data_IF_578947559488
#
_entry.id   IF_578947559488
#
_cell.length_a   1.000
_cell.length_b   1.000
_cell.length_c   1.000
_cell.angle_alpha   90.00
_cell.angle_beta   90.00
_cell.angle_gamma   90.00
#
_symmetry.space_group_name_H-M   'P 1'
#
loop_
_entity.id
_entity.type
_entity.pdbx_description
1 polymer ?
#
# COMPACT_ATOMS: atom_id res chain seq x y z
N UNK A 1 -47.93 7.66 2.61
CA UNK A 1 -48.66 6.41 2.32
C UNK A 1 -48.04 5.65 1.42
N UNK A 2 -48.27 4.49 2.16
CA UNK A 2 -47.76 3.06 1.57
C UNK A 2 -46.78 2.41 1.00
N UNK A 3 -45.84 1.87 1.36
CA UNK A 3 -46.02 0.36 2.16
C UNK A 3 -44.52 -0.05 2.07
N UNK A 4 -44.05 -1.17 3.04
CA UNK A 4 -42.56 -2.33 3.43
C UNK A 4 -43.46 -3.08 2.42
N UNK A 5 -42.20 -3.61 1.87
CA UNK A 5 -42.35 -4.84 1.91
C UNK A 5 -40.89 -5.87 2.27
N UNK A 6 -40.88 -6.37 3.38
CA UNK A 6 -40.02 -7.54 3.75
C UNK A 6 -39.70 -8.44 2.99
N UNK A 7 -38.69 -9.11 2.58
CA UNK A 7 -38.78 -10.37 2.49
C UNK A 7 -37.19 -11.27 2.65
N UNK A 8 -37.36 -11.69 3.96
CA UNK A 8 -36.51 -13.00 4.31
C UNK A 8 -36.44 -14.32 3.16
N UNK A 9 -35.44 -14.92 3.30
CA UNK A 9 -35.58 -16.13 2.76
C UNK A 9 -34.43 -16.44 3.45
N UNK A 10 -34.82 -17.70 4.54
CA UNK A 10 -33.58 -18.50 5.35
C UNK A 10 -33.70 -19.56 4.02
N UNK A 11 -32.63 -20.21 4.03
CA UNK A 11 -32.06 -21.55 3.73
C UNK A 11 -31.05 -22.13 4.42
N UNK A 12 -31.69 -23.90 5.23
CA UNK A 12 -31.04 -24.03 6.01
C UNK A 12 -30.94 -25.60 4.96
N UNK A 13 -29.10 -26.32 5.02
CA UNK A 13 -29.45 -27.65 4.88
C UNK A 13 -27.86 -27.92 4.85
N UNK A 14 -27.22 -28.53 5.61
CA UNK A 14 -27.45 -30.00 5.83
C UNK A 14 -26.03 -30.42 6.53
N UNK A 15 -25.86 -30.90 7.38
CA UNK A 15 -24.56 -32.12 7.75
C UNK A 15 -24.49 -32.83 6.46
N UNK A 16 -23.82 -33.52 6.17
CA UNK A 16 -23.19 -34.71 5.83
C UNK A 16 -21.94 -35.49 6.11
N UNK A 17 -21.79 -36.16 7.61
CA UNK A 17 -20.77 -36.77 7.69
C UNK A 17 -20.56 -37.84 7.19
N UNK A 18 -19.18 -38.47 6.54
CA UNK A 18 -19.00 -39.59 6.05
C UNK A 18 -17.93 -40.34 7.12
N UNK A 19 -18.09 -40.98 7.72
CA UNK A 19 -16.50 -41.85 8.36
C UNK A 19 -16.39 -43.13 7.35
N UNK A 20 -15.49 -43.92 7.67
CA UNK A 20 -14.88 -45.23 7.37
C UNK A 20 -14.06 -45.10 6.50
N UNK A 21 -12.59 -45.77 7.27
CA UNK A 21 -12.29 -46.96 8.04
C UNK A 21 -11.50 -47.65 7.82
N UNK A 22 -10.86 -47.99 8.94
CA UNK A 22 -9.34 -48.66 9.23
C UNK A 22 -8.92 -49.55 8.34
N UNK A 23 -7.78 -49.41 7.98
CA UNK A 23 -7.70 -51.07 7.80
C UNK A 23 -5.89 -51.23 7.96
N UNK A 24 -5.44 -51.72 9.53
CA UNK A 24 -3.99 -52.33 9.78
C UNK A 24 -3.32 -53.17 8.70
N UNK A 25 -1.97 -53.21 8.18
CA UNK A 25 -1.51 -54.11 7.76
C UNK A 25 0.20 -53.68 8.38
N UNK A 26 0.88 -54.27 9.02
CA UNK A 26 1.45 -54.85 9.75
C UNK A 26 2.63 -55.44 8.77
N UNK A 27 4.22 -55.17 8.68
CA UNK A 27 4.52 -55.87 8.63
C UNK A 27 6.32 -55.26 8.40
N UNK A 28 7.53 -55.63 9.51
CA UNK A 28 8.53 -54.90 9.91
C UNK A 28 9.55 -55.57 8.46
N UNK A 29 10.12 -54.64 8.48
CA UNK A 29 12.28 -55.35 8.57
C UNK A 29 12.75 -53.45 8.29
N UNK A 30 13.46 -52.86 8.90
CA UNK A 30 14.88 -52.73 9.79
C UNK A 30 15.61 -52.42 8.40
N UNK A 31 16.66 -51.07 8.77
CA UNK A 31 17.41 -50.59 8.68
C UNK A 31 18.02 -49.16 7.46
N UNK A 32 18.78 -48.23 8.23
CA UNK A 32 19.90 -47.47 7.99
C UNK A 32 19.24 -46.56 6.58
N UNK A 33 19.30 -45.33 6.43
CA UNK A 33 20.84 -44.44 7.73
C UNK A 33 20.37 -43.14 7.76
N UNK A 34 20.56 -42.24 8.82
CA UNK A 34 21.03 -40.96 8.99
C UNK A 34 21.19 -40.07 7.73
N UNK A 35 21.07 -38.62 7.19
CA UNK A 35 21.46 -37.85 6.40
C UNK A 35 20.38 -36.91 5.56
N UNK A 36 18.97 -36.86 6.07
CA UNK A 36 18.27 -36.19 5.34
C UNK A 36 18.03 -34.62 5.91
N UNK A 37 18.05 -35.01 7.45
CA UNK A 37 17.67 -33.24 7.81
C UNK A 37 18.45 -32.20 8.07
N UNK A 38 19.87 -32.39 7.54
CA UNK A 38 20.37 -31.29 7.57
C UNK A 38 20.39 -30.14 6.47
N UNK A 39 20.10 -30.89 4.71
CA UNK A 39 19.59 -30.60 3.66
C UNK A 39 18.71 -29.72 3.57
N UNK A 40 17.29 -29.78 4.28
CA UNK A 40 16.12 -28.99 4.26
C UNK A 40 16.06 -27.63 5.16
N UNK A 41 16.96 -28.08 6.49
CA UNK A 41 17.03 -26.84 7.24
C UNK A 41 18.19 -25.59 6.60
N UNK A 42 18.90 -26.31 5.73
CA UNK A 42 19.84 -25.07 5.01
C UNK A 42 18.85 -24.17 3.78
N UNK A 43 17.99 -25.09 3.42
CA UNK A 43 17.30 -24.90 2.13
C UNK A 43 16.16 -23.70 2.54
N UNK A 44 15.87 -24.22 3.42
CA UNK A 44 14.21 -22.98 4.27
C UNK A 44 15.10 -21.54 4.97
N UNK A 45 16.27 -21.44 5.47
CA UNK A 45 16.88 -20.38 5.87
C UNK A 45 17.86 -19.32 4.64
N UNK A 46 17.94 -20.34 3.61
CA UNK A 46 18.73 -19.20 2.49
C UNK A 46 17.37 -18.91 1.79
N UNK A 47 16.06 -19.72 1.63
CA UNK A 47 14.74 -19.22 1.03
C UNK A 47 14.41 -17.82 2.15
N UNK A 48 13.95 -18.32 3.10
CA UNK A 48 13.71 -16.66 3.88
C UNK A 48 14.86 -15.55 3.94
N UNK A 49 16.09 -15.96 3.76
CA UNK A 49 16.64 -15.17 3.40
C UNK A 49 16.57 -14.26 1.89
N UNK A 50 16.58 -15.20 0.72
CA UNK A 50 15.91 -14.63 -0.61
C UNK A 50 14.39 -13.60 -0.55
N UNK A 51 13.92 -14.30 0.65
CA UNK A 51 12.85 -13.27 0.40
C UNK A 51 12.71 -12.20 1.06
N UNK A 52 13.36 -11.87 2.09
CA UNK A 52 13.28 -10.70 2.99
C UNK A 52 13.79 -9.81 2.37
N UNK A 53 15.36 -10.16 1.80
CA UNK A 53 16.16 -8.90 0.82
C UNK A 53 15.56 -8.83 -0.41
N UNK A 54 14.87 -9.55 -0.91
CA UNK A 54 13.80 -8.98 -1.93
C UNK A 54 12.21 -8.13 -1.80
N UNK A 55 12.28 -8.19 -0.62
CA UNK A 55 11.17 -7.77 0.28
C UNK A 55 11.39 -5.78 1.02
N UNK A 56 13.00 -6.28 1.11
CA UNK A 56 13.70 -4.91 1.59
C UNK A 56 13.84 -4.02 0.54
N UNK A 57 14.17 -4.11 -0.97
CA UNK A 57 14.67 -4.10 -2.28
C UNK A 57 13.34 -3.49 -2.43
N UNK A 58 12.63 -4.16 -2.85
CA UNK A 58 11.08 -3.70 -3.20
C UNK A 58 10.54 -2.82 -2.09
N UNK A 59 10.60 -2.87 -0.62
CA UNK A 59 10.46 -1.46 -0.37
C UNK A 59 11.23 -0.36 -0.27
N UNK A 60 12.65 -0.30 -0.80
CA UNK A 60 13.55 0.84 -0.68
C UNK A 60 12.72 1.06 -2.39
N UNK A 61 12.68 0.25 -2.91
CA UNK A 61 12.55 1.11 -4.77
C UNK A 61 10.99 2.11 -4.49
N UNK A 62 10.21 1.71 -3.16
CA UNK A 62 9.03 2.53 -3.29
C UNK A 62 8.97 4.16 -2.52
N UNK A 63 10.07 4.47 -1.84
CA UNK A 63 10.49 5.39 -0.97
C UNK A 63 10.65 6.49 -2.11
N UNK A 64 10.08 7.90 -1.61
CA UNK A 64 10.72 9.14 -2.70
C UNK A 64 10.75 10.11 -1.21
N UNK A 65 11.39 11.33 -1.79
CA UNK A 65 11.82 12.58 -1.13
C UNK A 65 10.14 13.13 -1.56
N UNK A 66 9.59 13.89 -0.46
CA UNK A 66 8.75 14.89 -0.53
C UNK A 66 9.16 16.39 0.02
N UNK A 67 9.88 16.89 -0.94
CA UNK A 67 10.07 18.53 -0.30
C UNK A 67 9.10 19.88 -0.33
N UNK A 68 8.92 20.55 0.81
CA UNK A 68 8.05 21.58 0.72
C UNK A 68 8.40 22.79 1.79
N UNK A 69 8.75 23.70 1.08
CA UNK A 69 8.93 24.66 1.69
C UNK A 69 10.87 24.95 2.46
N UNK A 70 11.27 23.87 1.42
CA UNK A 70 12.98 23.52 1.90
C UNK A 70 13.14 22.83 3.35
N UNK A 71 12.15 22.05 3.37
CA UNK A 71 11.80 20.95 4.19
C UNK A 71 11.53 19.62 3.82
N UNK A 72 12.50 17.96 4.07
CA UNK A 72 11.96 17.01 2.96
C UNK A 72 11.90 16.28 4.15
N UNK A 73 10.71 15.40 3.40
CA UNK A 73 10.24 14.06 4.38
C UNK A 73 10.61 12.72 3.24
N UNK A 74 10.63 11.82 3.72
CA UNK A 74 10.49 10.55 3.15
C UNK A 74 9.29 9.92 3.46
N UNK A 75 8.42 9.93 2.04
CA UNK A 75 7.35 9.36 1.85
C UNK A 75 7.24 7.17 1.87
N UNK A 76 6.48 6.77 1.86
CA UNK A 76 6.52 5.51 1.16
C UNK A 76 5.18 5.30 0.19
N UNK A 77 5.81 4.47 -1.55
CA UNK A 77 4.52 4.38 -2.15
C UNK A 77 3.44 3.01 -2.05
N UNK A 78 2.32 3.24 -2.26
CA UNK A 78 1.50 2.09 -2.47
C UNK A 78 2.40 1.07 -3.31
N UNK A 79 1.73 -0.36 -3.03
CA UNK A 79 1.99 -0.94 -4.13
C UNK A 79 0.71 -1.18 -4.85
N UNK A 80 0.59 -0.33 -6.13
CA UNK A 80 -0.46 -0.21 -7.51
C UNK A 80 -0.22 0.45 -8.21
N UNK A 81 -0.43 0.19 -9.58
CA UNK A 81 0.02 0.75 -11.05
C UNK A 81 -0.09 2.05 -10.94
N UNK A 82 -0.90 3.17 -10.26
CA UNK A 82 -0.79 4.60 -9.79
C UNK A 82 0.66 4.89 -9.35
N UNK A 83 0.63 4.06 -7.84
CA UNK A 83 1.95 4.37 -7.59
C UNK A 83 3.22 4.08 -8.21
N UNK A 84 3.24 3.22 -8.96
CA UNK A 84 3.91 2.81 -9.89
C UNK A 84 4.44 3.18 -11.01
N UNK A 85 3.75 4.01 -11.51
CA UNK A 85 3.58 4.99 -12.71
C UNK A 85 4.33 6.69 -12.28
N UNK A 86 3.65 6.65 -10.98
CA UNK A 86 4.22 8.07 -9.97
C UNK A 86 5.72 7.77 -10.13
N UNK A 87 6.36 6.82 -9.47
CA UNK A 87 7.71 6.04 -9.46
C UNK A 87 8.21 6.19 -10.47
N UNK A 88 8.16 5.95 -11.80
CA UNK A 88 8.50 5.94 -12.90
C UNK A 88 8.99 7.39 -13.11
N UNK A 89 7.75 8.24 -13.20
CA UNK A 89 8.01 9.54 -13.27
C UNK A 89 9.06 10.13 -12.35
N UNK A 90 8.54 9.76 -11.27
CA UNK A 90 9.72 10.92 -10.50
C UNK A 90 11.39 10.40 -10.52
N UNK A 91 11.06 9.15 -11.06
CA UNK A 91 13.22 8.11 -11.36
C UNK A 91 13.68 9.24 -12.81
N UNK A 92 12.59 9.39 -13.65
CA UNK A 92 12.95 9.94 -15.06
C UNK A 92 13.19 11.54 -14.65
N UNK A 93 12.51 12.43 -13.88
CA UNK A 93 12.69 13.70 -13.56
C UNK A 93 11.66 14.40 -12.20
N UNK A 94 12.24 14.88 -11.37
CA UNK A 94 11.76 15.65 -10.11
C UNK A 94 10.45 16.29 -10.92
N UNK A 95 9.39 15.96 -10.01
CA UNK A 95 8.07 15.91 -10.41
C UNK A 95 7.53 17.18 -9.30
N UNK A 96 7.87 18.23 -9.58
CA UNK A 96 7.44 20.22 -9.57
C UNK A 96 6.21 19.84 -9.38
N UNK A 97 5.16 20.28 -8.33
CA UNK A 97 3.72 20.66 -8.49
C UNK A 97 3.34 21.96 -7.20
N UNK A 98 2.40 23.06 -8.22
CA UNK A 98 2.35 23.80 -7.16
C UNK A 98 0.67 23.55 -6.56
N UNK A 99 0.66 23.32 -5.33
CA UNK A 99 -0.84 22.93 -4.58
C UNK A 99 -1.00 23.84 -3.82
N UNK A 100 -2.63 24.16 -3.89
CA UNK A 100 -3.71 24.76 -3.31
C UNK A 100 -4.28 24.82 -2.35
N UNK A 101 -3.60 25.66 -0.74
CA UNK A 101 -4.59 24.90 0.54
C UNK A 101 -6.27 24.84 -0.48
N UNK A 102 -6.80 23.39 0.34
CA UNK A 102 -7.74 23.22 0.01
C UNK A 102 -8.57 23.21 1.90
N UNK A 103 -9.75 23.68 2.18
CA UNK A 103 -10.65 23.87 3.10
C UNK A 103 -9.81 24.02 4.54
N UNK A 104 -7.98 24.30 4.85
CA UNK A 104 -7.57 23.73 5.87
C UNK A 104 -6.97 22.76 6.14
N UNK A 105 -7.54 21.40 5.56
CA UNK A 105 -6.83 20.00 5.86
C UNK A 105 -6.46 19.39 4.42
N UNK A 106 -5.91 20.15 3.58
CA UNK A 106 -5.47 19.30 2.08
C UNK A 106 -4.46 20.44 1.20
N UNK A 107 -3.97 19.75 0.57
CA UNK A 107 -3.17 20.63 -0.51
C UNK A 107 -3.53 19.67 -1.78
N UNK A 108 -3.86 20.32 -3.10
CA UNK A 108 -4.65 20.00 -4.02
C UNK A 108 -3.50 20.62 -5.07
N UNK A 109 -3.05 19.72 -5.91
CA UNK A 109 -2.39 20.52 -7.51
C UNK A 109 -2.30 19.41 -8.24
N UNK A 110 -2.27 19.99 -9.82
CA UNK A 110 -2.40 19.07 -10.89
C UNK A 110 -1.17 18.75 -11.26
N UNK A 111 -0.79 17.33 -11.27
CA UNK A 111 0.19 16.13 -11.90
C UNK A 111 0.94 16.86 -13.72
N UNK A 112 -0.53 17.08 -14.25
CA UNK A 112 -0.18 17.65 -15.57
C UNK A 112 -0.60 16.15 -16.40
N UNK A 113 -0.61 15.20 -16.21
CA UNK A 113 -0.79 13.89 -16.89
C UNK A 113 -2.03 13.02 -16.12
N UNK A 114 -2.67 12.37 -16.83
CA UNK A 114 -3.52 11.23 -16.32
C UNK A 114 -2.50 9.89 -15.37
N UNK A 115 -2.44 9.64 -14.63
CA UNK A 115 -2.37 8.22 -13.95
C UNK A 115 -3.73 6.86 -14.01
N UNK A 116 -3.29 6.29 -14.01
CA UNK A 116 -4.15 4.55 -13.48
C UNK A 116 -4.79 5.40 -12.34
N UNK A 117 -6.44 4.46 -12.78
CA UNK A 117 -6.64 4.50 -11.19
C UNK A 117 -7.34 3.72 -10.58
N UNK A 118 -7.58 3.24 -9.12
CA UNK A 118 -8.59 2.15 -9.05
C UNK A 118 -8.92 3.14 -7.02
N UNK A 119 -10.02 4.03 -7.24
CA UNK A 119 -10.87 4.93 -6.89
C UNK A 119 -11.71 3.78 -5.63
N UNK A 120 -11.22 3.66 -4.11
CA UNK A 120 -12.22 3.32 -3.28
C UNK A 120 -12.33 4.51 -2.36
N UNK A 121 -13.32 4.32 -1.52
CA UNK A 121 -13.79 4.96 -0.45
C UNK A 121 -12.98 4.70 0.85
N UNK A 122 -12.46 6.25 0.90
CA UNK A 122 -11.48 6.18 1.65
C UNK A 122 -11.61 7.53 3.01
N UNK A 123 -11.27 7.14 4.16
CA UNK A 123 -10.57 8.01 4.93
C UNK A 123 -9.13 8.30 5.25
N UNK A 124 -9.06 9.56 5.11
CA UNK A 124 -7.64 10.23 4.87
C UNK A 124 -6.81 10.35 6.37
N UNK A 125 -5.74 10.80 6.12
CA UNK A 125 -5.33 11.52 7.59
C UNK A 125 -4.07 11.80 6.92
N UNK A 126 -3.53 13.11 7.77
CA UNK A 126 -2.45 13.68 7.79
C UNK A 126 -1.26 12.66 7.40
N UNK A 127 -0.62 12.95 6.47
CA UNK A 127 1.10 12.41 5.55
C UNK A 127 0.02 11.28 4.31
N UNK A 128 -1.34 11.33 4.04
CA UNK A 128 -2.10 10.51 3.14
C UNK A 128 -1.51 11.03 2.09
N UNK A 129 -0.72 10.63 0.77
CA UNK A 129 -0.73 10.85 -0.75
C UNK A 129 -1.73 10.52 -1.52
N UNK A 130 -2.62 10.73 -2.20
CA UNK A 130 -3.89 10.00 -3.24
C UNK A 130 -4.06 11.01 -4.21
N UNK A 131 -4.37 10.19 -5.34
CA UNK A 131 -4.66 10.53 -6.66
C UNK A 131 -6.24 10.74 -6.73
N UNK A 132 -6.56 11.78 -6.86
CA UNK A 132 -7.83 12.59 -7.55
C UNK A 132 -8.69 12.85 -9.07
N UNK A 133 -9.44 12.54 -9.16
CA UNK A 133 -9.81 12.73 -10.42
C UNK A 133 -9.05 11.92 -11.77
N UNK A 134 -7.37 11.64 -11.40
CA UNK A 134 -6.62 10.73 -12.25
C UNK A 134 -6.02 11.23 -12.65
N UNK A 135 -5.68 12.94 -12.16
CA UNK A 135 -4.80 13.88 -12.41
C UNK A 135 -3.94 14.77 -11.39
N UNK A 136 -4.91 14.40 -10.40
CA UNK A 136 -4.72 15.69 -9.03
C UNK A 136 -3.74 14.85 -8.03
N UNK A 137 -2.70 15.31 -7.13
CA UNK A 137 -2.25 15.23 -6.25
C UNK A 137 -2.53 15.63 -5.55
N UNK A 138 -2.94 15.15 -4.12
CA UNK A 138 -3.59 15.35 -2.92
C UNK A 138 -2.79 15.15 -1.60
N UNK A 139 -2.49 15.64 -1.04
CA UNK A 139 -1.27 15.72 0.16
C UNK A 139 -2.25 15.90 1.08
N UNK A 140 -2.62 15.56 2.63
CA UNK A 140 -3.31 15.92 3.90
C UNK A 140 -2.39 15.67 4.89
N UNK A 141 -2.45 17.42 5.72
CA UNK A 141 -2.11 17.56 6.87
C UNK A 141 -3.50 17.76 7.65
N UNK A 142 -4.90 17.05 7.63
CA UNK A 142 -6.09 16.82 8.20
C UNK A 142 -6.18 15.68 7.80
N UNK A 143 -7.80 15.72 7.93
CA UNK A 143 -8.64 14.59 7.28
C UNK A 143 -9.56 14.51 6.53
N UNK A 144 -10.07 13.92 5.53
CA UNK A 144 -11.29 13.66 4.86
C UNK A 144 -11.89 12.23 4.41
N UNK A 145 -13.04 12.42 3.91
CA UNK A 145 -13.65 11.06 3.62
C UNK A 145 -14.25 10.85 2.10
N UNK A 146 -13.54 10.42 1.08
CA UNK A 146 -14.23 10.94 -0.41
C UNK A 146 -13.36 9.68 -0.96
N UNK A 147 -13.94 9.27 -2.63
CA UNK A 147 -13.33 8.53 -3.28
C UNK A 147 -11.74 8.78 -4.26
N UNK A 148 -10.60 7.77 -3.55
CA UNK A 148 -9.20 8.07 -4.10
C UNK A 148 -8.71 6.88 -4.36
N UNK A 149 -8.24 7.37 -5.18
CA UNK A 149 -6.64 6.04 -5.35
C UNK A 149 -5.63 6.51 -4.66
N UNK A 150 -4.99 5.47 -3.28
CA UNK A 150 -4.19 5.59 -2.84
C UNK A 150 -2.58 5.93 -3.47
N UNK A 151 -1.44 6.33 -2.93
CA UNK A 151 -0.14 6.78 -3.86
C UNK A 151 0.60 6.39 -2.83
N UNK A 152 0.07 7.13 -1.83
CA UNK A 152 1.50 6.64 -0.88
C UNK A 152 1.21 7.33 0.78
N UNK A 153 2.32 7.24 2.02
CA UNK A 153 2.20 8.35 2.80
C UNK A 153 3.22 8.50 3.33
N UNK A 154 3.90 9.80 3.53
CA UNK A 154 4.63 10.26 4.88
C UNK A 154 4.65 9.48 5.69
N UNK A 155 6.29 8.95 5.94
CA UNK A 155 6.95 7.74 6.99
C UNK A 155 7.14 8.61 8.49
N UNK A 156 7.45 10.37 8.04
CA UNK A 156 7.53 10.62 9.55
C UNK A 156 6.86 12.37 9.86
N UNK A 157 5.93 12.58 10.35
CA UNK A 157 4.60 14.11 10.31
C UNK A 157 5.49 14.83 11.18
N UNK A 158 6.51 14.61 11.47
CA UNK A 158 7.49 16.37 12.58
C UNK A 158 7.63 17.07 11.41
N UNK A 159 7.16 18.30 11.97
CA UNK A 159 6.90 19.40 11.60
C UNK A 159 6.41 19.62 9.78
N UNK A 160 5.92 17.98 9.75
CA UNK A 160 4.51 18.25 8.17
C UNK A 160 3.61 19.11 8.12
N UNK A 161 3.08 19.28 8.99
CA UNK A 161 2.12 20.37 8.88
C UNK A 161 2.35 21.79 8.53
N UNK A 162 4.01 21.97 9.70
CA UNK A 162 3.83 23.66 9.80
C UNK A 162 5.15 23.93 8.61
N UNK A 163 5.47 22.69 7.46
CA UNK A 163 5.84 22.79 6.13
C UNK A 163 5.24 23.38 5.31
N UNK A 164 4.02 22.25 5.32
CA UNK A 164 2.97 22.72 4.31
C UNK A 164 2.28 24.40 4.56
N UNK A 165 2.31 25.04 5.80
CA UNK A 165 1.41 26.01 6.40
C UNK A 165 0.13 26.16 6.01
N UNK A 166 -0.20 27.17 5.72
CA UNK A 166 -1.95 28.09 5.69
C UNK A 166 -1.73 28.65 4.08
N UNK A 167 -1.52 28.47 3.03
CA UNK A 167 -1.55 28.61 1.75
C UNK A 167 -0.99 27.76 0.39
N UNK A 168 -0.92 28.15 -0.52
CA UNK A 168 -0.58 27.68 -1.55
C UNK A 168 1.22 27.04 -1.63
N UNK A 169 1.45 25.84 -1.70
CA UNK A 169 2.81 26.20 -1.52
C UNK A 169 3.19 25.01 -3.40
N UNK A 170 4.49 25.31 -3.24
CA UNK A 170 5.30 24.21 -4.24
C UNK A 170 5.92 23.17 -3.67
N UNK A 171 5.31 21.52 -4.08
CA UNK A 171 6.09 20.51 -3.41
C UNK A 171 7.13 20.15 -4.43
N UNK A 172 8.01 19.27 -4.32
CA UNK A 172 9.01 18.58 -5.39
C UNK A 172 9.05 17.21 -4.44
N UNK A 173 8.59 15.88 -5.38
CA UNK A 173 8.81 15.13 -5.26
C UNK A 173 9.91 14.12 -5.94
N UNK A 174 11.29 13.78 -5.43
CA UNK A 174 12.14 13.06 -5.73
C UNK A 174 12.54 11.82 -5.44
N UNK A 175 13.23 10.66 -6.47
CA UNK A 175 13.79 9.67 -5.88
C UNK A 175 14.37 10.05 -4.75
N UNK A 176 14.50 8.71 -3.39
CA UNK A 176 15.42 8.25 -2.90
C UNK A 176 16.82 8.33 -3.16
N UNK A 177 17.72 9.67 -2.58
CA UNK A 177 19.24 9.01 -3.10
C UNK A 177 19.52 7.80 -2.17
N UNK A 178 20.34 7.17 -3.02
CA UNK A 178 21.26 5.79 -2.49
C UNK A 178 22.74 5.98 -1.74
#
# INVERSE_FOLDING_TARGET
MKKCISMALIIACALTVVLSGCTDNRQTEKSETADSDKIQESRSAENEIEEQNDMEEENMNRKIIVEVNGSRFTATLENNKAADTLAEMIREEPVTIRMNDYSGFEKVGSLGTNLPTSNRQTTTQAGDIVLYQGNQIVIFYGSNSWSYTRLGKIDDLTGWKDALGSGDVTVIFSPEES
#
